data_IF_809126300138
#
_entry.id   IF_809126300138
#
_cell.length_a   1.000
_cell.length_b   1.000
_cell.length_c   1.000
_cell.angle_alpha   90.00
_cell.angle_beta   90.00
_cell.angle_gamma   90.00
#
_symmetry.space_group_name_H-M   'P 1'
#
loop_
_entity.id
_entity.type
_entity.pdbx_description
1 polymer ?
#
# COMPACT_ATOMS: atom_id res chain seq x y z
N UNK A 1 7.55 -25.38 -34.53
CA UNK A 1 7.88 -24.79 -33.45
C UNK A 1 7.24 -23.49 -33.34
N UNK A 2 5.97 -23.31 -33.14
CA UNK A 2 5.08 -22.58 -33.55
C UNK A 2 5.46 -20.82 -33.36
N UNK A 3 5.57 -20.08 -34.00
CA UNK A 3 6.03 -18.48 -33.74
C UNK A 3 4.90 -17.47 -33.29
N UNK A 4 3.51 -18.37 -33.68
CA UNK A 4 2.00 -17.57 -33.06
C UNK A 4 2.32 -17.87 -31.51
N UNK A 5 3.05 -18.56 -31.08
CA UNK A 5 3.03 -18.84 -29.50
C UNK A 5 3.97 -17.84 -29.14
N UNK A 6 5.17 -17.59 -29.48
CA UNK A 6 5.95 -16.69 -29.23
C UNK A 6 5.36 -14.97 -29.08
N UNK A 7 4.88 -14.87 -30.53
CA UNK A 7 4.00 -13.69 -30.41
C UNK A 7 2.87 -13.37 -29.48
N UNK A 8 1.77 -14.57 -28.71
CA UNK A 8 1.61 -14.39 -28.07
C UNK A 8 2.11 -13.85 -25.98
N UNK A 9 3.26 -14.07 -26.43
CA UNK A 9 3.73 -14.22 -24.57
C UNK A 9 4.51 -13.02 -25.23
N UNK A 10 4.42 -12.18 -26.23
CA UNK A 10 5.78 -10.52 -26.16
C UNK A 10 4.41 -9.86 -26.33
N UNK A 11 3.27 -9.67 -26.85
CA UNK A 11 1.90 -8.92 -26.52
C UNK A 11 1.67 -8.69 -24.78
N UNK A 12 2.01 -9.25 -24.07
CA UNK A 12 1.93 -9.28 -22.54
C UNK A 12 2.73 -9.01 -21.85
N UNK A 13 3.08 -7.85 -22.44
CA UNK A 13 4.43 -6.33 -21.43
C UNK A 13 3.31 -5.00 -21.54
N UNK A 14 2.90 -5.18 -20.17
CA UNK A 14 1.84 -3.86 -19.71
C UNK A 14 0.39 -4.16 -20.07
N UNK A 15 0.08 -5.36 -19.75
CA UNK A 15 -1.17 -5.47 -19.73
C UNK A 15 -1.59 -4.61 -18.55
N UNK A 16 -2.72 -3.71 -18.08
CA UNK A 16 -3.20 -2.79 -17.40
C UNK A 16 -3.92 -4.06 -16.39
N UNK A 17 -3.57 -3.81 -14.75
CA UNK A 17 -4.02 -4.31 -13.52
C UNK A 17 -5.19 -5.16 -14.08
N UNK A 18 -6.37 -4.02 -14.76
CA UNK A 18 -7.05 -4.26 -14.88
C UNK A 18 -8.11 -4.91 -15.91
N UNK A 19 -6.99 -5.85 -16.77
CA UNK A 19 -7.32 -6.86 -17.68
C UNK A 19 -6.90 -8.18 -17.44
N UNK A 20 -6.05 -8.07 -16.24
CA UNK A 20 -5.54 -9.26 -15.40
C UNK A 20 -6.94 -9.69 -14.17
N UNK A 21 -7.01 -8.32 -13.34
CA UNK A 21 -7.86 -8.35 -12.18
C UNK A 21 -9.45 -7.49 -12.43
N UNK A 22 -10.16 -8.49 -13.54
CA UNK A 22 -11.12 -7.13 -14.05
C UNK A 22 -12.16 -6.09 -12.89
N UNK A 23 -12.04 -6.84 -11.73
CA UNK A 23 -13.21 -6.59 -10.41
C UNK A 23 -12.61 -6.70 -9.44
N UNK A 24 -13.47 -5.16 -8.42
CA UNK A 24 -13.06 -5.50 -7.22
C UNK A 24 -13.03 -6.92 -6.43
N UNK A 25 -13.61 -8.06 -7.05
CA UNK A 25 -14.19 -9.23 -6.46
C UNK A 25 -12.86 -9.91 -6.60
N UNK A 26 -12.35 -10.00 -7.74
CA UNK A 26 -11.06 -10.53 -8.32
C UNK A 26 -9.78 -10.28 -7.59
N UNK A 27 -9.76 -8.98 -7.31
CA UNK A 27 -8.90 -8.27 -6.18
C UNK A 27 -8.86 -9.10 -4.95
N UNK A 28 -10.37 -9.20 -4.29
CA UNK A 28 -10.48 -9.62 -2.95
C UNK A 28 -9.57 -11.06 -3.02
N UNK A 29 -10.68 -11.75 -4.14
CA UNK A 29 -9.92 -13.34 -4.18
C UNK A 29 -7.78 -12.96 -4.47
N UNK A 30 -7.36 -12.71 -4.59
CA UNK A 30 -6.05 -12.53 -4.49
C UNK A 30 -5.11 -11.89 -3.06
N UNK A 31 -6.26 -11.04 -2.52
CA UNK A 31 -6.14 -10.91 -1.15
C UNK A 31 -6.13 -12.06 -0.40
N UNK A 32 -6.83 -12.62 -0.70
CA UNK A 32 -7.64 -13.25 0.68
C UNK A 32 -6.95 -15.14 -0.15
N UNK A 33 -5.97 -15.31 -1.14
CA UNK A 33 -5.23 -16.19 -1.51
C UNK A 33 -3.73 -15.94 -0.43
N UNK A 34 -3.62 -14.59 -0.68
CA UNK A 34 -2.26 -14.22 0.20
C UNK A 34 -2.78 -14.43 1.73
N UNK A 35 -3.49 -14.02 2.34
CA UNK A 35 -3.79 -13.95 3.89
C UNK A 35 -4.81 -14.54 4.63
N UNK A 36 -5.04 -15.65 3.43
CA UNK A 36 -6.25 -16.60 3.89
C UNK A 36 -7.79 -16.14 4.84
N UNK A 37 -8.34 -14.71 4.21
CA UNK A 37 -9.08 -14.26 5.27
C UNK A 37 -10.26 -14.95 5.44
N UNK A 38 -10.74 -15.78 4.25
CA UNK A 38 -12.08 -16.49 4.24
C UNK A 38 -12.24 -17.92 5.18
N UNK A 39 -11.13 -18.19 5.62
CA UNK A 39 -11.07 -18.97 6.73
C UNK A 39 -10.76 -18.56 8.14
N UNK A 40 -10.99 -17.26 8.31
CA UNK A 40 -10.75 -16.72 9.09
C UNK A 40 -11.80 -16.24 9.80
N UNK A 41 -12.91 -17.04 10.40
CA UNK A 41 -13.91 -16.68 11.54
C UNK A 41 -13.58 -15.83 12.41
N UNK A 42 -14.31 -14.63 12.82
CA UNK A 42 -15.84 -14.13 12.40
C UNK A 42 -15.32 -12.71 12.00
N UNK A 43 -14.84 -12.84 10.64
CA UNK A 43 -14.98 -11.77 9.10
C UNK A 43 -16.29 -11.97 8.53
N UNK A 44 -16.62 -11.19 8.31
CA UNK A 44 -17.80 -10.70 7.26
C UNK A 44 -17.12 -10.00 6.21
N UNK A 45 -17.37 -10.24 4.49
CA UNK A 45 -17.37 -9.10 3.98
C UNK A 45 -18.22 -9.21 2.58
N UNK A 46 -18.12 -8.36 2.05
CA UNK A 46 -19.28 -7.84 1.29
C UNK A 46 -19.26 -8.55 0.09
N UNK A 47 -20.23 -9.13 -0.94
CA UNK A 47 -20.24 -9.88 -2.14
C UNK A 47 -19.49 -9.65 -3.14
N UNK A 48 -19.06 -8.49 -3.59
CA UNK A 48 -17.87 -7.50 -4.34
C UNK A 48 -16.82 -7.46 -3.75
N UNK A 49 -16.57 -7.82 -2.18
CA UNK A 49 -15.47 -8.15 -1.89
C UNK A 49 -14.90 -6.60 -1.05
N UNK A 50 -15.22 -5.24 -1.65
CA UNK A 50 -15.37 -4.19 -1.55
C UNK A 50 -15.23 -3.51 0.19
N UNK A 51 -15.76 -4.40 1.17
CA UNK A 51 -16.07 -4.06 2.43
C UNK A 51 -15.85 -5.04 3.29
N UNK A 52 -14.92 -4.87 4.31
CA UNK A 52 -14.62 -5.60 5.22
C UNK A 52 -15.03 -5.43 7.29
N UNK A 53 -15.51 -6.30 7.72
CA UNK A 53 -15.96 -5.98 9.10
C UNK A 53 -16.01 -7.08 10.24
N UNK A 54 -16.09 -7.17 11.28
CA UNK A 54 -16.05 -8.12 12.44
C UNK A 54 -17.40 -8.83 12.05
N UNK A 55 -17.18 -9.84 12.00
CA UNK A 55 -18.82 -10.40 11.99
C UNK A 55 -19.63 -10.05 13.35
N UNK A 56 -21.03 -9.76 12.81
CA UNK A 56 -22.10 -10.19 14.13
C UNK A 56 -22.35 -11.29 15.24
N UNK A 57 -22.17 -11.39 16.49
CA UNK A 57 -23.15 -12.27 17.29
C UNK A 57 -24.20 -12.21 16.99
N UNK A 58 -24.81 -13.34 17.16
CA UNK A 58 -26.44 -13.72 17.12
C UNK A 58 -27.61 -12.32 18.21
N UNK A 59 -26.29 -11.86 19.24
CA UNK A 59 -27.18 -10.92 20.00
C UNK A 59 -27.46 -9.85 19.31
N UNK A 60 -26.69 -9.41 18.50
CA UNK A 60 -26.89 -7.62 17.90
C UNK A 60 -26.96 -7.91 16.49
N UNK A 61 -27.66 -8.26 15.76
CA UNK A 61 -28.51 -8.49 14.36
C UNK A 61 -28.15 -6.99 13.35
N UNK A 62 -28.73 -5.79 14.25
CA UNK A 62 -28.92 -5.04 14.00
C UNK A 62 -27.62 -3.81 14.17
N UNK A 63 -26.28 -3.95 14.60
CA UNK A 63 -25.08 -3.18 14.78
C UNK A 63 -24.79 -2.79 13.52
N UNK A 64 -24.22 -1.67 13.17
CA UNK A 64 -23.60 -1.07 12.05
C UNK A 64 -22.62 -1.50 12.46
N UNK A 65 -21.50 -1.46 11.52
CA UNK A 65 -19.88 -1.50 11.73
C UNK A 65 -19.02 -1.42 12.52
N UNK A 66 -19.46 0.05 13.10
CA UNK A 66 -18.89 0.82 14.30
C UNK A 66 -19.44 0.04 15.72
N UNK A 67 -20.30 -0.29 15.58
CA UNK A 67 -20.80 -1.20 17.30
C UNK A 67 -20.44 -3.05 16.88
N UNK A 68 -19.44 -3.25 16.68
CA UNK A 68 -19.19 -4.72 16.24
C UNK A 68 -18.00 -5.15 17.39
N UNK A 69 -18.26 -5.46 18.13
CA UNK A 69 -17.09 -6.18 19.12
C UNK A 69 -15.59 -6.42 18.11
N UNK A 70 -14.45 -5.59 18.42
CA UNK A 70 -12.95 -5.89 17.64
C UNK A 70 -12.90 -7.58 17.91
N UNK A 71 -11.64 -7.93 16.56
CA UNK A 71 -11.73 -9.27 16.12
C UNK A 71 -10.03 -9.31 16.27
N UNK A 72 -9.42 -10.10 17.30
CA UNK A 72 -7.87 -9.99 17.12
C UNK A 72 -7.54 -11.22 15.76
N UNK A 73 -6.45 -9.81 15.23
CA UNK A 73 -6.23 -10.68 14.32
C UNK A 73 -4.85 -11.23 14.28
N UNK A 74 -4.00 -10.59 15.18
CA UNK A 74 -2.58 -11.56 15.49
C UNK A 74 -2.22 -11.00 16.72
N UNK A 75 -1.43 -11.75 17.47
CA UNK A 75 -0.39 -11.40 18.66
C UNK A 75 0.96 -11.14 18.15
N UNK A 76 1.69 -10.07 18.52
CA UNK A 76 2.92 -9.51 18.68
C UNK A 76 3.14 -10.00 19.73
N UNK A 77 4.94 -9.44 19.96
CA UNK A 77 5.43 -10.10 21.03
C UNK A 77 4.67 -8.84 22.30
N UNK A 78 4.45 -7.40 21.83
CA UNK A 78 4.33 -6.51 22.82
C UNK A 78 3.04 -5.41 22.47
N UNK A 79 2.55 -6.36 21.08
CA UNK A 79 0.67 -6.02 20.67
C UNK A 79 0.10 -6.74 20.18
N UNK A 80 -1.30 -6.25 20.82
CA UNK A 80 -2.30 -6.97 19.74
C UNK A 80 -3.00 -6.07 18.71
N UNK A 81 -3.00 -6.96 17.70
CA UNK A 81 -3.52 -6.34 16.25
C UNK A 81 -4.65 -6.58 16.26
N UNK A 82 -6.00 -5.64 16.40
CA UNK A 82 -7.48 -5.97 16.02
C UNK A 82 -7.99 -5.32 14.86
N UNK A 83 -9.30 -5.89 14.21
CA UNK A 83 -9.75 -5.43 13.03
C UNK A 83 -11.30 -4.82 14.00
N UNK A 84 -11.21 -3.75 13.68
CA UNK A 84 -12.90 -2.81 14.77
C UNK A 84 -13.36 -2.46 12.93
N UNK A 85 -14.44 -2.05 13.43
CA UNK A 85 -15.30 -1.45 12.33
C UNK A 85 -15.27 -1.72 10.91
N UNK A 86 -16.16 -0.87 10.33
CA UNK A 86 -16.07 -1.10 8.89
C UNK A 86 -14.90 -0.25 8.03
N UNK A 87 -14.27 -1.30 7.40
CA UNK A 87 -13.18 -1.32 6.03
C UNK A 87 -13.70 -0.75 4.65
N UNK A 88 -13.24 0.20 4.10
CA UNK A 88 -13.31 0.04 2.39
C UNK A 88 -11.58 -0.46 1.85
N UNK A 89 -12.04 -1.80 0.86
CA UNK A 89 -11.02 -1.57 0.03
C UNK A 89 -10.71 -0.83 -1.14
N UNK A 90 -9.08 -0.26 -0.71
CA UNK A 90 -8.60 1.33 -1.24
C UNK A 90 -7.58 0.21 -2.82
N UNK A 91 -7.51 1.26 -3.02
CA UNK A 91 -6.37 0.72 -4.67
C UNK A 91 -5.69 1.83 -4.83
N UNK A 92 -4.48 2.21 -4.94
CA UNK A 92 -3.69 3.14 -5.12
C UNK A 92 -2.77 2.67 -6.61
N UNK A 93 -2.90 3.27 -7.88
CA UNK A 93 -2.43 2.66 -9.62
C UNK A 93 -1.50 3.65 -9.12
N UNK A 94 0.05 2.46 -10.02
CA UNK A 94 1.15 3.42 -10.16
C UNK A 94 0.94 3.96 -11.64
N UNK A 95 1.41 5.73 -11.52
CA UNK A 95 1.48 6.10 -12.55
C UNK A 95 2.80 5.48 -13.13
N UNK A 96 2.22 5.23 -14.76
CA UNK A 96 2.92 4.80 -15.81
C UNK A 96 3.20 3.51 -15.91
N UNK A 97 2.85 2.91 -14.36
CA UNK A 97 3.17 1.27 -14.60
C UNK A 97 1.90 0.44 -14.47
N UNK A 98 0.63 0.32 -15.48
CA UNK A 98 -0.22 0.27 -15.13
C UNK A 98 -1.04 -1.23 -14.84
N UNK A 99 0.34 -2.15 -14.63
CA UNK A 99 0.05 -3.45 -14.51
C UNK A 99 0.06 -3.40 -12.82
N UNK A 100 1.21 -2.62 -12.19
CA UNK A 100 1.32 -2.58 -10.33
C UNK A 100 0.20 -1.43 -9.74
N UNK A 101 0.24 -2.51 -8.51
CA UNK A 101 -0.73 -1.63 -7.74
C UNK A 101 -0.27 -1.86 -6.32
N UNK A 102 -0.90 -1.13 -5.62
CA UNK A 102 -1.24 -1.46 -4.13
C UNK A 102 -2.91 -1.33 -3.92
N UNK A 103 -2.78 -2.46 -2.87
CA UNK A 103 -4.73 -2.40 -2.16
C UNK A 103 -4.24 -2.93 -0.96
N UNK A 104 -5.28 -2.32 -0.33
CA UNK A 104 -5.50 -2.88 1.01
C UNK A 104 -6.97 -2.86 1.50
N UNK A 105 -7.60 -3.21 2.66
CA UNK A 105 -8.50 -2.91 3.93
C UNK A 105 -8.32 -1.42 4.28
N UNK A 106 -8.79 -0.17 4.65
CA UNK A 106 -8.68 1.01 5.47
C UNK A 106 -9.95 1.66 6.25
N UNK A 107 -10.00 1.53 7.23
CA UNK A 107 -10.96 1.79 8.07
C UNK A 107 -11.53 3.04 7.80
N UNK A 108 -13.10 2.98 7.53
CA UNK A 108 -13.81 3.85 7.06
C UNK A 108 -14.21 5.27 8.20
N UNK A 109 -14.13 4.57 9.73
CA UNK A 109 -14.41 5.87 10.49
C UNK A 109 -13.50 5.11 11.72
N UNK A 110 -12.32 6.43 11.69
CA UNK A 110 -11.38 6.38 12.97
C UNK A 110 -11.52 6.64 14.51
N UNK A 111 -12.88 7.30 14.42
CA UNK A 111 -12.88 8.23 15.92
C UNK A 111 -13.68 6.07 16.51
N UNK A 112 -13.85 4.86 15.82
CA UNK A 112 -14.07 3.67 16.55
C UNK A 112 -13.08 2.88 16.94
N UNK A 113 -11.24 4.04 17.20
CA UNK A 113 -10.67 3.19 17.73
C UNK A 113 -10.14 3.47 19.59
N UNK A 114 -11.82 3.67 20.15
CA UNK A 114 -11.38 3.43 21.32
C UNK A 114 -12.58 2.31 22.30
N UNK A 115 -11.43 1.41 22.84
CA UNK A 115 -11.76 1.61 24.40
C UNK A 115 -10.77 0.14 25.05
N UNK A 116 -10.12 0.33 26.18
CA UNK A 116 -8.86 -0.36 26.68
C UNK A 116 -9.70 -0.94 27.67
N UNK A 117 -8.99 -2.50 27.67
CA UNK A 117 -8.89 -3.42 28.42
C UNK A 117 -8.07 -2.94 29.57
N UNK A 118 -8.00 -2.65 31.31
CA UNK A 118 -6.98 -2.84 32.13
C UNK A 118 -6.30 -4.57 31.99
N UNK A 119 -5.21 -4.44 31.83
CA UNK A 119 -4.30 -5.64 32.20
C UNK A 119 -3.71 -6.39 31.11
N UNK A 120 -4.26 -5.85 29.72
CA UNK A 120 -3.69 -6.61 28.10
C UNK A 120 -2.55 -5.66 27.95
N UNK A 121 -1.73 -5.96 26.99
CA UNK A 121 -0.66 -5.16 25.86
C UNK A 121 -1.95 -4.35 25.61
N UNK A 122 -1.35 -3.01 25.02
CA UNK A 122 -1.85 -1.93 24.25
C UNK A 122 -2.71 -2.60 23.63
N UNK A 123 -3.91 -2.62 23.28
CA UNK A 123 -4.47 -2.71 22.22
C UNK A 123 -4.34 -1.79 20.97
N UNK A 124 -3.20 -2.17 19.76
CA UNK A 124 -4.11 -1.32 18.63
C UNK A 124 -4.71 -1.47 17.42
N UNK A 125 -5.73 -0.97 17.36
CA UNK A 125 -6.54 -1.16 16.27
C UNK A 125 -5.95 -0.75 14.83
N UNK A 126 -6.26 -1.91 13.86
CA UNK A 126 -5.51 -1.41 12.66
C UNK A 126 -6.27 -0.48 11.71
N UNK A 127 -5.46 0.83 11.62
CA UNK A 127 -6.00 1.62 10.87
C UNK A 127 -6.10 1.21 9.38
N UNK A 128 -5.04 -0.27 8.64
CA UNK A 128 -5.22 -0.69 7.77
C UNK A 128 -4.48 -2.12 7.86
N UNK A 129 -5.44 -2.76 7.19
CA UNK A 129 -5.31 -4.29 7.31
C UNK A 129 -5.56 -5.11 5.24
N UNK A 130 -4.45 -6.79 5.54
CA UNK A 130 -4.41 -7.38 4.57
C UNK A 130 -4.18 -6.44 3.03
N UNK A 131 -3.46 -5.70 3.58
CA UNK A 131 -1.92 -5.06 2.20
C UNK A 131 -1.04 -5.76 1.66
N UNK A 132 -1.61 -5.25 -0.29
CA UNK A 132 -0.77 -5.94 -0.67
C UNK A 132 -0.02 -5.06 -1.78
N UNK A 133 0.76 -5.49 -2.39
CA UNK A 133 1.30 -4.97 -3.98
C UNK A 133 1.52 -5.17 -4.36
N UNK A 134 0.91 -5.55 -5.57
CA UNK A 134 0.35 -6.49 -7.01
C UNK A 134 1.65 -6.09 -8.16
N UNK A 135 2.02 -6.46 -8.73
CA UNK A 135 2.67 -6.83 -10.31
C UNK A 135 2.18 -8.09 -11.17
N UNK A 136 1.44 -7.36 -11.72
CA UNK A 136 0.59 -8.20 -12.57
C UNK A 136 0.85 -8.79 -13.64
N UNK A 137 2.03 -7.80 -14.25
CA UNK A 137 3.00 -8.67 -15.60
C UNK A 137 3.96 -10.07 -15.22
N UNK A 138 4.23 -9.62 -14.04
CA UNK A 138 5.64 -10.58 -13.19
C UNK A 138 4.45 -11.66 -12.50
N UNK A 139 3.54 -11.84 -11.95
CA UNK A 139 3.05 -12.41 -11.29
C UNK A 139 3.28 -12.35 -9.73
N UNK A 140 3.36 -11.12 -9.68
CA UNK A 140 4.20 -11.04 -7.81
C UNK A 140 2.88 -10.19 -7.10
N UNK A 141 2.54 -10.95 -5.92
CA UNK A 141 2.02 -10.50 -4.76
C UNK A 141 2.79 -10.15 -3.51
N UNK A 142 3.28 -9.08 -3.14
CA UNK A 142 4.19 -9.04 -1.89
C UNK A 142 3.02 -8.63 -0.36
N UNK A 143 2.58 -9.32 0.62
CA UNK A 143 1.90 -8.55 1.70
C UNK A 143 3.12 -7.70 2.19
N UNK A 144 2.24 -6.80 2.72
CA UNK A 144 2.69 -5.48 3.42
C UNK A 144 2.34 -5.52 4.82
N UNK A 145 1.20 -6.39 5.36
CA UNK A 145 1.26 -6.33 7.14
C UNK A 145 2.02 -6.55 7.89
N UNK A 146 3.01 -7.53 7.36
CA UNK A 146 4.38 -8.03 8.02
C UNK A 146 5.40 -7.29 7.63
N UNK A 147 6.28 -6.12 8.30
CA UNK A 147 7.23 -5.58 7.29
C UNK A 147 8.84 -6.51 8.14
N UNK A 148 8.68 -7.20 8.75
CA UNK A 148 9.68 -8.34 8.57
C UNK A 148 9.44 -9.51 7.95
N UNK A 149 8.91 -10.28 6.83
CA UNK A 149 8.71 -10.93 6.15
C UNK A 149 9.55 -11.25 5.12
N UNK A 150 10.44 -12.00 4.96
CA UNK A 150 11.50 -11.84 3.97
C UNK A 150 10.65 -12.01 2.71
N UNK A 151 11.41 -11.57 1.51
CA UNK A 151 10.99 -11.52 0.10
C UNK A 151 11.63 -12.58 -0.54
N UNK A 152 10.80 -13.92 -1.15
CA UNK A 152 11.43 -14.69 -1.98
C UNK A 152 11.46 -13.99 -3.18
N UNK A 153 12.17 -13.16 -3.39
CA UNK A 153 12.53 -12.67 -5.54
C UNK A 153 13.69 -12.48 -5.67
N UNK A 154 13.83 -12.33 -6.73
CA UNK A 154 15.50 -12.68 -7.07
C UNK A 154 15.47 -10.93 -7.31
N UNK A 155 16.91 -10.83 -7.50
CA UNK A 155 17.34 -9.38 -7.39
C UNK A 155 16.68 -8.50 -8.77
N UNK A 156 16.59 -8.82 -10.04
CA UNK A 156 15.46 -8.50 -10.83
C UNK A 156 14.13 -7.83 -10.50
N UNK A 157 13.25 -8.90 -9.91
CA UNK A 157 12.01 -9.09 -9.61
C UNK A 157 11.98 -7.74 -8.55
N UNK A 158 13.13 -7.77 -7.54
CA UNK A 158 13.27 -6.66 -6.33
C UNK A 158 13.15 -5.11 -6.48
N UNK A 159 14.48 -4.99 -7.59
CA UNK A 159 14.20 -3.63 -8.67
C UNK A 159 13.08 -3.04 -9.35
N UNK A 160 12.57 -4.25 -9.76
CA UNK A 160 11.26 -3.71 -10.64
C UNK A 160 10.66 -3.48 -10.08
N UNK A 161 10.21 -3.77 -8.61
CA UNK A 161 8.46 -3.73 -7.50
C UNK A 161 9.69 -2.18 -7.04
N UNK A 162 10.79 -2.13 -6.72
CA UNK A 162 11.06 -0.96 -5.95
C UNK A 162 11.15 0.12 -6.83
N UNK A 163 11.20 0.33 -8.00
CA UNK A 163 10.79 1.37 -9.43
C UNK A 163 9.60 1.91 -9.33
N UNK A 164 8.65 0.27 -8.76
CA UNK A 164 6.83 0.56 -8.75
C UNK A 164 6.46 1.65 -7.61
N UNK A 165 6.96 1.26 -6.61
CA UNK A 165 6.80 1.57 -5.20
C UNK A 165 7.63 3.40 -5.57
N UNK A 166 8.63 3.67 -6.13
CA UNK A 166 9.64 4.83 -6.45
C UNK A 166 8.43 6.19 -6.89
N UNK A 167 7.78 5.27 -8.26
CA UNK A 167 6.89 5.88 -9.07
C UNK A 167 5.64 6.25 -8.14
N UNK A 168 4.98 5.55 -7.49
CA UNK A 168 3.57 5.88 -6.22
C UNK A 168 4.77 7.04 -5.13
N UNK A 169 5.74 6.68 -4.79
CA UNK A 169 5.81 7.63 -3.71
C UNK A 169 6.27 8.83 -4.55
N UNK A 170 6.73 9.10 -5.78
CA UNK A 170 6.95 10.42 -7.00
C UNK A 170 5.57 11.15 -6.94
N UNK A 171 4.56 10.05 -6.99
CA UNK A 171 3.33 11.05 -7.29
C UNK A 171 2.67 11.79 -6.09
N UNK A 172 2.60 10.47 -4.88
CA UNK A 172 2.50 11.24 -3.76
C UNK A 172 3.30 12.27 -3.47
N UNK A 173 4.36 12.79 -3.35
CA UNK A 173 5.19 14.02 -3.12
C UNK A 173 5.17 14.84 -4.02
N UNK A 174 4.33 14.92 -5.24
CA UNK A 174 3.55 15.88 -6.25
C UNK A 174 2.44 16.48 -5.97
N UNK A 175 1.42 16.27 -4.98
CA UNK A 175 0.33 16.27 -4.31
C UNK A 175 0.33 16.57 -2.87
N UNK A 176 2.18 16.64 -2.59
CA UNK A 176 1.87 16.70 -0.75
C UNK A 176 1.25 18.03 0.01
N UNK A 177 0.87 18.79 -1.04
CA UNK A 177 -0.17 19.95 -0.56
C UNK A 177 -1.39 19.62 -0.66
N UNK A 178 -1.87 18.61 -1.13
CA UNK A 178 -2.99 17.98 -1.37
C UNK A 178 -3.13 17.14 -0.36
N UNK A 179 -2.68 16.84 0.47
CA UNK A 179 -3.34 15.85 1.49
C UNK A 179 -3.53 16.22 2.85
N UNK A 180 -4.10 15.33 3.96
CA UNK A 180 -4.40 15.51 5.19
C UNK A 180 -3.29 15.41 5.94
N UNK A 181 -3.29 15.78 7.64
CA UNK A 181 -2.61 15.37 8.01
C UNK A 181 -2.39 13.78 8.93
N UNK A 182 -3.14 12.92 8.27
CA UNK A 182 -2.70 11.65 8.42
C UNK A 182 -1.27 11.01 7.63
N UNK A 183 -1.51 11.65 6.78
CA UNK A 183 -0.53 11.32 5.54
C UNK A 183 0.88 11.43 5.55
N UNK A 184 1.77 10.43 5.06
CA UNK A 184 2.95 10.17 5.27
C UNK A 184 4.03 11.73 5.00
N UNK A 185 4.42 12.28 6.04
CA UNK A 185 5.71 13.04 5.98
C UNK A 185 4.51 14.12 6.01
N UNK A 186 3.11 14.48 5.73
CA UNK A 186 2.34 16.02 5.89
C UNK A 186 2.99 16.99 6.81
N UNK A 187 3.28 16.54 8.29
CA UNK A 187 3.67 17.39 9.29
C UNK A 187 5.15 18.32 9.00
N UNK A 188 6.24 17.30 8.40
CA UNK A 188 7.41 17.69 8.22
C UNK A 188 7.44 18.67 7.23
N UNK A 189 6.45 18.37 5.94
CA UNK A 189 6.09 19.17 4.99
C UNK A 189 5.49 20.58 5.40
N UNK A 190 4.58 20.44 5.99
CA UNK A 190 4.14 21.66 6.80
C UNK A 190 4.64 22.92 7.74
N UNK A 191 6.07 21.67 8.19
CA UNK A 191 6.14 22.54 9.97
C UNK A 191 8.13 23.22 8.81
N UNK A 192 8.31 22.86 7.77
CA UNK A 192 8.87 23.33 6.85
C UNK A 192 8.06 24.10 6.08
N UNK A 193 7.28 24.01 5.33
CA UNK A 193 6.89 25.29 5.14
C UNK A 193 6.48 26.95 5.35
N UNK A 194 6.20 26.85 7.52
CA UNK A 194 5.92 27.18 8.33
C UNK A 194 7.00 28.23 8.20
N UNK A 195 8.04 27.83 7.82
CA UNK A 195 9.42 28.81 7.89
C UNK A 195 9.48 30.10 6.69
N UNK A 196 8.42 30.20 5.79
CA UNK A 196 8.55 30.98 5.03
C UNK A 196 7.41 31.64 5.17
N UNK A 197 7.53 33.13 4.99
CA UNK A 197 6.61 34.31 5.22
C UNK A 197 5.78 34.41 3.53
N UNK A 198 6.86 34.35 2.72
CA UNK A 198 6.49 34.00 1.36
C UNK A 198 7.07 32.49 1.17
N UNK A 199 6.19 32.06 0.09
CA UNK A 199 6.42 30.45 -0.11
C UNK A 199 7.68 30.10 -1.66
N UNK A 200 8.85 30.15 -1.29
CA UNK A 200 9.43 29.67 -2.35
C UNK A 200 8.91 28.54 -3.19
N UNK A 201 9.47 28.27 -4.57
CA UNK A 201 9.46 27.28 -4.68
C UNK A 201 10.27 26.01 -4.19
N UNK A 202 9.19 24.73 -3.77
CA UNK A 202 9.70 23.60 -3.50
C UNK A 202 10.45 22.86 -4.14
N UNK A 203 11.69 21.93 -3.79
CA UNK A 203 12.22 21.18 -4.18
C UNK A 203 12.05 19.50 -3.52
N UNK A 204 11.64 18.68 -4.29
CA UNK A 204 11.08 17.68 -3.14
C UNK A 204 11.38 16.01 -3.79
N UNK A 205 12.70 15.60 -3.16
CA UNK A 205 13.59 14.24 -3.64
C UNK A 205 12.92 13.35 -2.71
N UNK A 206 12.59 12.17 -3.07
CA UNK A 206 12.49 11.22 -2.03
C UNK A 206 13.04 9.97 -3.15
N UNK A 207 13.53 8.90 -1.99
CA UNK A 207 13.69 7.42 -2.47
C UNK A 207 13.09 6.21 -1.67
N UNK A 208 12.46 5.32 -2.16
CA UNK A 208 12.71 3.83 -1.46
C UNK A 208 12.76 2.95 -1.94
N UNK A 209 13.10 1.80 -0.57
CA UNK A 209 13.60 0.51 -0.75
C UNK A 209 13.57 -0.07 0.44
N UNK A 210 13.51 -1.12 0.00
CA UNK A 210 13.27 -2.57 0.96
C UNK A 210 14.26 -2.79 1.81
N UNK A 211 13.91 -2.76 3.11
CA UNK A 211 14.91 -3.08 4.20
C UNK A 211 15.66 -4.20 4.28
N UNK A 212 17.11 -4.45 4.40
CA UNK A 212 17.93 -5.11 4.47
C UNK A 212 17.12 -6.44 6.06
N UNK A 213 17.49 -7.76 6.04
CA UNK A 213 17.15 -8.45 6.85
C UNK A 213 17.31 -8.51 8.12
N UNK A 214 18.19 -7.38 8.83
CA UNK A 214 18.85 -7.12 9.89
C UNK A 214 18.63 -6.07 10.55
N UNK A 215 17.61 -5.08 9.90
CA UNK A 215 17.68 -3.81 9.94
C UNK A 215 17.44 -3.25 11.68
N UNK A 216 16.95 -4.02 12.51
CA UNK A 216 16.10 -3.91 13.56
C UNK A 216 17.71 -3.90 15.02
N UNK A 217 19.18 -4.33 14.29
CA UNK A 217 20.13 -3.96 15.27
C UNK A 217 20.97 -2.66 15.07
N UNK A 218 21.59 -1.79 16.37
CA UNK A 218 22.48 -0.75 16.09
C UNK A 218 23.94 -1.38 16.05
N UNK A 219 24.07 -2.72 15.50
CA UNK A 219 25.54 -3.17 15.06
C UNK A 219 25.72 -3.29 13.27
N UNK A 220 27.07 -3.18 13.15
CA UNK A 220 27.33 -3.59 11.90
C UNK A 220 26.64 -4.98 11.29
N UNK A 221 26.21 -5.24 9.81
CA UNK A 221 25.65 -6.36 9.30
C UNK A 221 26.88 -7.20 9.29
N UNK A 222 27.03 -8.05 9.29
CA UNK A 222 27.63 -9.82 9.39
C UNK A 222 27.85 -9.62 7.77
N UNK A 223 28.31 -10.34 7.09
CA UNK A 223 29.13 -11.39 5.67
C UNK A 223 27.91 -12.22 5.50
N UNK A 224 27.23 -12.86 6.47
CA UNK A 224 26.15 -13.27 6.37
C UNK A 224 25.02 -13.15 6.12
N UNK A 225 24.91 -11.30 6.76
CA UNK A 225 23.81 -10.68 6.53
C UNK A 225 23.31 -10.37 5.17
N UNK A 226 24.43 -10.47 4.33
CA UNK A 226 24.09 -9.88 2.79
C UNK A 226 23.46 -11.18 1.85
N UNK A 227 23.76 -12.53 2.32
CA UNK A 227 23.47 -12.95 1.87
C UNK A 227 21.38 -13.60 2.27
N UNK A 228 20.99 -12.83 2.80
CA UNK A 228 19.61 -13.21 3.46
C UNK A 228 18.50 -12.42 2.29
N UNK A 229 17.14 -13.07 2.04
CA UNK A 229 16.43 -11.84 1.04
C UNK A 229 16.12 -10.91 1.81
N UNK A 230 15.62 -9.66 1.10
CA UNK A 230 14.92 -8.76 1.97
C UNK A 230 13.96 -9.03 2.66
N UNK A 231 13.41 -7.86 3.38
CA UNK A 231 12.21 -8.10 4.05
C UNK A 231 11.11 -7.04 3.32
N UNK A 232 9.61 -7.23 3.58
CA UNK A 232 8.51 -6.72 2.67
C UNK A 232 8.70 -4.93 3.37
N UNK A 233 9.20 -4.96 4.56
CA UNK A 233 8.93 -3.60 5.26
C UNK A 233 9.91 -2.29 4.00
N UNK A 234 9.94 -1.21 4.24
CA UNK A 234 10.31 0.15 3.60
C UNK A 234 10.91 0.77 4.27
N UNK A 235 11.90 1.54 3.93
CA UNK A 235 12.40 2.85 3.73
C UNK A 235 12.17 3.98 2.93
N UNK A 236 11.58 5.42 3.38
CA UNK A 236 11.72 6.22 2.90
C UNK A 236 13.05 7.32 3.20
N UNK A 237 13.40 8.19 2.36
CA UNK A 237 13.92 9.52 2.57
C UNK A 237 13.71 10.52 1.45
N UNK A 238 12.93 11.25 2.21
CA UNK A 238 12.27 12.79 1.48
C UNK A 238 13.82 13.71 2.17
N UNK A 239 14.22 14.42 0.83
CA UNK A 239 14.97 15.38 1.09
C UNK A 239 13.76 16.57 0.96
N UNK A 240 13.40 17.77 0.98
CA UNK A 240 12.88 19.30 1.31
C UNK A 240 14.35 20.40 1.16
N UNK A 241 13.57 20.93 -0.49
CA UNK A 241 14.81 22.17 -0.37
C UNK A 241 13.93 22.94 -0.85
N UNK A 242 14.55 24.70 -0.29
CA UNK A 242 14.21 25.57 -0.95
C UNK A 242 15.03 27.27 0.17
N UNK A 243 15.48 27.98 -0.87
CA UNK A 243 16.18 28.95 -0.81
C UNK A 243 17.44 28.99 -0.30
N UNK A 244 17.95 27.99 -0.57
CA UNK A 244 19.61 27.57 0.03
C UNK A 244 19.30 26.76 1.17
N UNK A 245 18.10 26.20 1.83
CA UNK A 245 17.52 25.58 2.90
C UNK A 245 17.33 23.95 2.51
N UNK A 246 18.09 22.91 3.04
CA UNK A 246 17.90 21.93 2.88
C UNK A 246 17.74 21.26 4.44
N UNK A 247 16.41 20.07 4.41
CA UNK A 247 15.77 19.14 5.65
C UNK A 247 16.08 18.04 4.98
N UNK A 248 16.37 16.91 5.31
CA UNK A 248 16.39 15.22 4.94
C UNK A 248 15.86 14.25 6.25
N UNK A 249 14.74 14.03 5.84
CA UNK A 249 14.06 13.02 6.50
C UNK A 249 14.10 11.94 6.29
N UNK A 250 15.06 11.09 7.08
CA UNK A 250 15.20 9.56 6.89
C UNK A 250 13.87 8.73 8.21
N UNK A 251 12.67 8.19 7.09
CA UNK A 251 11.79 7.09 8.40
C UNK A 251 11.49 6.04 7.71
N UNK A 252 11.65 4.87 8.48
CA UNK A 252 10.67 3.89 8.23
C UNK A 252 9.36 4.48 7.72
N UNK A 253 8.68 3.88 6.52
CA UNK A 253 7.84 4.04 5.85
C UNK A 253 7.04 2.68 5.26
N UNK A 254 5.98 2.84 5.94
CA UNK A 254 5.26 1.38 5.19
C UNK A 254 4.17 1.95 4.38
N UNK A 255 4.49 0.88 3.27
CA UNK A 255 3.65 1.76 2.09
C UNK A 255 2.41 1.49 2.06
N UNK A 256 1.76 0.59 2.64
CA UNK A 256 0.27 0.89 3.21
C UNK A 256 -0.41 2.02 3.51
N UNK A 257 0.22 2.79 4.02
CA UNK A 257 -0.12 4.48 4.73
C UNK A 257 -0.58 5.01 2.98
N UNK A 258 -0.64 4.85 2.46
CA UNK A 258 -0.92 5.43 0.75
C UNK A 258 -1.98 4.78 0.64
N UNK A 259 -2.88 4.04 0.85
CA UNK A 259 -3.68 3.73 0.86
C UNK A 259 -4.74 5.13 1.90
N UNK A 260 -4.47 5.33 2.93
CA UNK A 260 -4.87 6.79 3.27
C UNK A 260 -5.24 7.89 2.84
N UNK A 261 -4.13 8.28 1.85
CA UNK A 261 -4.13 9.28 0.94
C UNK A 261 -4.98 9.63 0.20
N UNK A 262 -4.81 10.99 -0.59
CA UNK A 262 -5.65 11.08 -1.41
C UNK A 262 -5.35 10.58 -3.32
N UNK A 263 -4.76 9.69 -3.06
CA UNK A 263 -3.83 9.37 -4.00
C UNK A 263 -4.96 7.65 -4.61
N UNK A 264 -5.00 7.31 -3.39
CA UNK A 264 -5.78 6.21 -3.05
C UNK A 264 -7.51 6.29 -3.68
N UNK A 265 -7.86 5.61 -3.83
CA UNK A 265 -9.40 5.54 -4.78
C UNK A 265 -10.28 4.24 -3.96
N UNK A 266 -11.22 4.53 -3.72
CA UNK A 266 -12.34 3.29 -3.70
C UNK A 266 -12.28 2.03 -4.73
N UNK A 267 -11.91 0.84 -4.64
CA UNK A 267 -11.52 -0.20 -5.35
C UNK A 267 -13.14 -0.53 -6.94
N UNK A 268 -14.37 0.07 -6.17
CA UNK A 268 -15.19 -0.14 -6.86
C UNK A 268 -15.02 1.25 -7.71
N UNK A 269 -14.77 2.30 -7.55
CA UNK A 269 -14.26 3.38 -8.25
C UNK A 269 -12.89 3.21 -9.37
N UNK A 270 -12.06 2.78 -9.17
CA UNK A 270 -11.22 1.94 -9.97
C UNK A 270 -11.60 1.23 -10.94
N UNK A 271 -11.94 0.01 -10.76
CA UNK A 271 -12.80 -1.00 -11.50
C UNK A 271 -13.67 -0.66 -12.40
N UNK A 272 -14.64 0.65 -11.80
CA UNK A 272 -15.74 0.72 -12.92
C UNK A 272 -14.77 2.12 -14.64
N UNK A 273 -13.84 2.18 -13.90
CA UNK A 273 -13.01 3.02 -15.27
C UNK A 273 -12.70 2.48 -16.48
N UNK A 274 -12.91 2.52 -17.75
CA UNK A 274 -11.91 2.11 -18.54
C UNK A 274 -10.26 1.42 -18.35
N UNK A 275 -10.13 0.64 -18.91
CA UNK A 275 -8.51 0.18 -19.20
C UNK A 275 -8.02 1.47 -19.92
N UNK A 276 -6.89 1.68 -19.67
CA UNK A 276 -6.37 3.15 -20.29
C UNK A 276 -5.74 2.81 -21.87
N UNK A 277 -6.50 3.16 -22.40
CA UNK A 277 -6.23 2.64 -23.82
C UNK A 277 -4.84 3.43 -24.19
N UNK A 278 -4.04 3.11 -24.67
CA UNK A 278 -2.52 4.07 -24.58
C UNK A 278 -2.86 5.31 -25.29
N UNK A 279 -1.99 6.09 -25.31
CA UNK A 279 -2.30 7.52 -25.72
C UNK A 279 -1.73 7.24 -27.01
N UNK A 280 -2.85 7.12 -28.00
CA UNK A 280 -2.31 7.63 -29.62
C UNK A 280 -1.46 8.73 -29.75
N UNK A 281 0.11 8.17 -30.02
CA UNK A 281 1.35 9.18 -31.00
C UNK A 281 0.52 10.33 -30.96
N UNK A 282 1.37 11.69 -31.33
CA UNK A 282 0.55 12.51 -32.22
C UNK A 282 1.25 12.34 -33.33
N UNK A 283 0.57 12.09 -34.28
CA UNK A 283 1.09 11.74 -36.20
C UNK A 283 1.42 13.74 -36.25
N UNK A 284 2.51 13.02 -36.29
CA UNK A 284 3.68 14.46 -37.03
C UNK A 284 2.88 14.24 -38.86
N UNK A 285 2.16 14.97 -38.97
CA UNK A 285 2.19 14.99 -40.37
C UNK A 285 2.98 15.94 -40.77
N UNK A 286 4.08 15.20 -41.51
CA UNK A 286 5.04 16.38 -42.53
C UNK A 286 4.24 16.16 -44.02
N UNK A 287 4.05 17.47 -44.30
CA UNK A 287 3.83 17.96 -45.58
C UNK A 287 3.34 19.28 -45.54
#
# INVERSE_FOLDING_TARGET
MNVTALILCTVALGADARETIPTSQKLFEVIDNTYLISKRRPLEISEDGTTLQPAVSKVSANAGGDERPPYLLHHHSDASNYISGKYALKVVACPGFPNFLVAGYVIENPRTLIATFPGQPSSKVLHHCYCVLIDTDRNIVVPLDDPRMPLYLNQQQIDDVQTGCQLIWYDYLRKIDQQEPDAPFYEFYWLFRRQFVTLPQLELEGMVYFKPPSSDSKSYPSAQEKSKPPTAGMKAMLQISADGRVIVYEGEFEMQRFLSTTIAEPAAAYFAKPAIAEATEPTVSVE
#
